data_IF_622052212939
#
_entry.id   IF_622052212939
#
_cell.length_a   1.000
_cell.length_b   1.000
_cell.length_c   1.000
_cell.angle_alpha   90.00
_cell.angle_beta   90.00
_cell.angle_gamma   90.00
#
_symmetry.space_group_name_H-M   'P 1'
#
loop_
_entity.id
_entity.type
_entity.pdbx_description
1 polymer ?
#
# COMPACT_ATOMS: atom_id res chain seq x y z
N UNK A 1 3.24 5.45 29.58
CA UNK A 1 3.54 3.89 28.92
C UNK A 1 4.83 4.14 28.44
N UNK A 2 5.38 2.67 28.79
CA UNK A 2 7.02 2.22 27.51
C UNK A 2 5.94 1.54 26.57
N UNK A 3 6.84 1.58 25.63
CA UNK A 3 6.36 1.11 24.43
C UNK A 3 5.77 -0.83 24.33
N UNK A 4 6.46 -1.39 25.25
CA UNK A 4 5.91 -2.51 25.56
C UNK A 4 4.68 -2.59 26.22
N UNK A 5 4.58 -1.62 26.89
CA UNK A 5 3.26 -2.10 27.48
C UNK A 5 2.48 -1.66 26.84
N UNK A 6 2.41 -0.52 25.85
CA UNK A 6 1.55 -0.30 24.54
C UNK A 6 1.26 -1.32 23.67
N UNK A 7 2.12 -2.09 23.49
CA UNK A 7 1.78 -3.56 22.54
C UNK A 7 1.50 -4.65 23.46
N UNK A 8 1.61 -4.70 24.59
CA UNK A 8 0.58 -5.71 25.57
C UNK A 8 -0.70 -4.92 25.82
N UNK A 9 -1.41 -4.06 25.72
CA UNK A 9 -2.50 -2.91 25.18
C UNK A 9 -2.81 -3.17 23.49
N UNK A 10 -1.86 -3.44 22.53
CA UNK A 10 -2.24 -3.62 21.31
C UNK A 10 -2.56 -5.19 21.20
N UNK A 11 -1.96 -6.10 22.02
CA UNK A 11 -2.15 -6.99 21.43
C UNK A 11 -3.53 -7.95 22.07
N UNK A 12 -4.58 -7.57 21.76
CA UNK A 12 -5.63 -8.06 21.84
C UNK A 12 -6.68 -7.67 20.54
N UNK A 13 -7.20 -8.30 19.62
CA UNK A 13 -7.95 -8.26 18.03
C UNK A 13 -9.55 -7.55 18.82
N UNK A 14 -10.06 -7.60 19.81
CA UNK A 14 -11.09 -7.06 20.15
C UNK A 14 -11.02 -5.41 21.03
N UNK A 15 -9.60 -4.97 21.13
CA UNK A 15 -9.05 -4.12 20.95
C UNK A 15 -8.82 -3.05 20.00
N UNK A 16 -8.28 -3.16 19.52
CA UNK A 16 -7.68 -3.00 18.29
C UNK A 16 -8.87 -2.88 17.19
N UNK A 17 -9.70 -3.77 17.62
CA UNK A 17 -11.34 -3.78 16.66
C UNK A 17 -11.97 -2.27 17.11
N UNK A 18 -12.20 -2.40 18.56
CA UNK A 18 -12.88 -0.79 18.90
C UNK A 18 -11.94 0.22 18.47
N UNK A 19 -10.65 0.27 18.56
CA UNK A 19 -9.92 1.49 18.45
C UNK A 19 -10.21 1.99 16.85
N UNK A 20 -10.24 0.74 15.52
CA UNK A 20 -10.68 1.09 14.60
C UNK A 20 -11.73 1.35 14.24
N UNK A 21 -13.08 0.86 14.73
CA UNK A 21 -14.29 1.29 14.87
C UNK A 21 -14.68 2.74 15.54
N UNK A 22 -14.05 3.31 17.02
CA UNK A 22 -13.87 4.52 16.97
C UNK A 22 -13.20 5.81 16.26
N UNK A 23 -12.13 5.32 15.13
CA UNK A 23 -11.80 6.09 14.76
C UNK A 23 -12.25 6.25 13.17
N UNK A 24 -13.67 5.56 12.89
CA UNK A 24 -14.42 5.68 11.76
C UNK A 24 -15.37 6.96 12.25
N UNK A 25 -15.72 6.29 13.39
CA UNK A 25 -17.14 7.32 14.05
C UNK A 25 -17.27 6.80 15.80
N UNK A 26 -17.70 7.95 16.51
CA UNK A 26 -17.67 7.59 18.03
C UNK A 26 -18.90 6.81 18.30
N UNK A 27 -19.06 6.26 18.97
CA UNK A 27 -19.99 5.19 19.48
C UNK A 27 -20.56 5.04 20.52
N UNK A 28 -21.83 4.79 21.12
CA UNK A 28 -22.58 4.39 22.33
C UNK A 28 -21.66 3.10 22.64
N UNK A 29 -22.20 2.10 23.50
CA UNK A 29 -21.80 1.28 24.37
C UNK A 29 -22.45 0.18 23.80
N UNK A 30 -24.01 0.42 24.06
CA UNK A 30 -24.79 -0.43 22.61
C UNK A 30 -24.09 -0.73 21.36
N UNK A 31 -24.06 0.37 20.40
CA UNK A 31 -23.65 0.44 19.39
C UNK A 31 -22.22 -0.52 18.81
N UNK A 32 -21.74 -0.06 20.01
CA UNK A 32 -19.94 -0.75 19.63
C UNK A 32 -19.89 -2.01 19.64
N UNK A 33 -20.44 -2.28 21.09
CA UNK A 33 -20.68 -4.06 21.29
C UNK A 33 -21.31 -4.64 19.87
N UNK A 34 -22.11 -3.99 19.78
CA UNK A 34 -22.95 -4.94 18.05
C UNK A 34 -21.86 -5.10 17.06
N UNK A 35 -21.14 -4.05 16.62
CA UNK A 35 -20.12 -3.71 15.70
C UNK A 35 -19.35 -4.76 15.83
N UNK A 36 -18.60 -4.54 16.83
CA UNK A 36 -17.49 -5.73 17.25
C UNK A 36 -17.79 -6.54 17.78
N UNK A 37 -19.07 -7.29 17.62
CA UNK A 37 -19.96 -8.84 18.02
C UNK A 37 -19.37 -8.95 19.32
N UNK A 38 -19.13 -8.11 20.30
CA UNK A 38 -18.87 -8.57 21.59
C UNK A 38 -20.09 -8.81 22.74
N UNK A 39 -19.94 -9.55 23.83
CA UNK A 39 -20.74 -9.47 24.53
C UNK A 39 -20.07 -8.28 25.69
N UNK A 40 -21.50 -8.04 26.90
CA UNK A 40 -21.78 -6.75 27.51
C UNK A 40 -20.53 -7.17 28.45
N UNK A 41 -19.67 -8.03 29.27
CA UNK A 41 -18.56 -8.51 30.01
C UNK A 41 -17.79 -8.16 29.73
N UNK A 42 -17.32 -8.54 28.50
CA UNK A 42 -16.11 -8.74 28.17
C UNK A 42 -15.62 -6.73 27.62
N UNK A 43 -17.19 -6.23 26.89
CA UNK A 43 -16.31 -4.82 26.13
C UNK A 43 -16.55 -4.31 27.31
N UNK A 44 -17.43 -4.34 28.48
CA UNK A 44 -16.88 -3.63 29.94
C UNK A 44 -15.27 -3.37 29.81
N UNK A 45 -14.43 -4.56 29.97
CA UNK A 45 -13.71 -5.50 30.23
C UNK A 45 -12.38 -4.20 29.61
N UNK A 46 -12.89 -4.60 28.08
CA UNK A 46 -12.13 -4.09 27.09
C UNK A 46 -11.82 -2.53 27.31
N UNK A 47 -13.19 -2.06 27.22
CA UNK A 47 -13.09 -0.50 27.28
C UNK A 47 -12.12 0.16 28.48
N UNK A 48 -12.86 -0.44 29.32
CA UNK A 48 -11.98 0.18 31.07
C UNK A 48 -10.73 -0.33 30.88
N UNK A 49 -10.17 -1.01 30.09
CA UNK A 49 -8.47 -1.02 29.96
C UNK A 49 -8.11 -0.23 29.25
N UNK A 50 -8.87 0.04 27.56
CA UNK A 50 -8.57 1.22 27.07
C UNK A 50 -8.48 2.78 27.43
N UNK A 51 -9.35 2.81 28.43
CA UNK A 51 -9.94 4.16 29.01
C UNK A 51 -8.48 4.39 29.76
N UNK A 52 -8.38 3.03 30.65
CA UNK A 52 -7.23 3.24 31.85
C UNK A 52 -5.69 3.50 31.09
N UNK A 53 -5.36 2.85 30.03
CA UNK A 53 -4.05 3.29 28.88
C UNK A 53 -4.28 4.18 28.26
N UNK A 54 -5.46 5.70 28.47
CA UNK A 54 -5.68 6.61 27.58
C UNK A 54 -5.82 6.30 26.56
N UNK A 55 -6.05 5.02 25.61
CA UNK A 55 -6.19 5.37 24.15
C UNK A 55 -7.52 5.41 23.70
N UNK A 56 -8.59 5.55 24.32
CA UNK A 56 -10.22 5.88 24.48
C UNK A 56 -10.57 6.62 25.37
N UNK A 57 -11.91 7.52 25.54
CA UNK A 57 -12.02 8.40 26.65
C UNK A 57 -13.84 8.13 26.33
N UNK A 58 -14.26 8.38 27.39
CA UNK A 58 -16.11 8.40 27.31
C UNK A 58 -16.18 10.13 27.43
N UNK A 59 -16.92 10.66 26.99
CA UNK A 59 -17.62 11.89 26.67
C UNK A 59 -18.77 12.14 27.26
N UNK A 60 -19.21 13.73 27.65
CA UNK A 60 -20.76 13.37 28.53
C UNK A 60 -21.65 12.94 27.76
N UNK A 61 -21.52 13.36 26.13
CA UNK A 61 -22.60 13.23 25.40
C UNK A 61 -22.61 11.03 25.25
N UNK A 62 -22.53 10.36 26.16
CA UNK A 62 -22.27 8.88 26.47
C UNK A 62 -21.75 7.70 25.03
N UNK A 63 -21.04 8.57 24.53
CA UNK A 63 -20.04 7.61 23.12
C UNK A 63 -19.03 8.04 23.86
N UNK A 64 -17.87 6.69 22.75
CA UNK A 64 -16.83 6.39 23.66
C UNK A 64 -15.86 7.40 22.48
N UNK A 65 -14.72 7.86 22.27
CA UNK A 65 -13.78 8.11 21.16
C UNK A 65 -12.26 7.75 21.41
N UNK A 66 -11.42 7.67 20.12
CA UNK A 66 -10.77 7.30 20.37
C UNK A 66 -9.46 9.09 21.06
N UNK A 67 -8.80 8.94 21.85
CA UNK A 67 -7.88 10.02 22.39
C UNK A 67 -7.22 10.15 21.20
N UNK A 68 -6.75 11.89 21.43
CA UNK A 68 -5.56 12.59 20.20
C UNK A 68 -4.40 11.23 20.60
N UNK A 69 -4.04 10.38 21.45
CA UNK A 69 -2.79 9.33 22.05
C UNK A 69 -3.56 8.40 21.28
N UNK A 70 -4.90 7.97 21.47
CA UNK A 70 -5.11 6.19 20.76
C UNK A 70 -5.22 6.81 19.40
N UNK A 71 -5.55 7.60 18.54
CA UNK A 71 -5.04 7.89 17.70
C UNK A 71 -4.04 8.02 16.48
N UNK A 72 -3.13 8.66 17.13
CA UNK A 72 -1.51 9.04 16.91
C UNK A 72 -1.15 7.07 17.13
N UNK A 73 -1.41 6.32 18.22
CA UNK A 73 -1.05 5.05 17.93
C UNK A 73 -1.82 4.14 16.99
N UNK A 74 -2.78 4.32 17.00
CA UNK A 74 -3.78 3.84 15.06
C UNK A 74 -3.13 3.79 14.56
N UNK A 75 -2.25 5.36 14.01
CA UNK A 75 -1.97 6.12 12.94
C UNK A 75 -0.83 5.14 12.71
N UNK A 76 0.32 4.85 13.68
CA UNK A 76 1.53 4.39 13.83
C UNK A 76 1.54 2.64 13.29
N UNK A 77 0.91 2.52 14.13
CA UNK A 77 0.67 0.67 13.38
C UNK A 77 0.16 -0.03 12.92
N UNK A 78 -0.58 1.02 11.95
CA UNK A 78 -1.28 0.75 10.53
C UNK A 78 -0.44 0.00 9.46
N UNK A 79 1.03 0.56 9.32
CA UNK A 79 2.49 -0.35 9.06
C UNK A 79 2.69 -1.41 9.16
N UNK A 80 2.56 -1.65 10.70
CA UNK A 80 2.72 -3.31 11.52
C UNK A 80 1.84 -4.19 11.13
N UNK A 81 0.65 -3.57 11.26
CA UNK A 81 -0.77 -4.54 11.00
C UNK A 81 -0.65 -4.59 8.82
N UNK A 82 -0.17 -3.83 8.51
CA UNK A 82 0.13 -4.30 6.65
C UNK A 82 1.06 -5.53 6.59
N UNK A 83 2.35 -5.03 7.48
CA UNK A 83 3.91 -6.05 7.40
C UNK A 83 2.88 -7.35 7.95
N UNK A 84 2.24 -7.29 8.94
CA UNK A 84 1.87 -8.76 9.47
C UNK A 84 0.89 -9.02 8.52
N UNK A 85 -0.11 -8.32 8.22
CA UNK A 85 -1.24 -9.20 7.10
C UNK A 85 -0.37 -9.79 5.93
N UNK A 86 0.58 -9.13 5.56
CA UNK A 86 1.54 -9.64 3.87
C UNK A 86 2.52 -10.56 4.40
N UNK A 87 2.46 -11.08 5.46
CA UNK A 87 4.28 -11.46 6.15
C UNK A 87 4.71 -12.65 5.10
N UNK A 88 3.93 -13.61 4.41
CA UNK A 88 4.26 -14.20 3.59
C UNK A 88 4.68 -14.15 2.67
N UNK A 89 4.53 -12.65 2.17
CA UNK A 89 4.81 -12.18 1.03
C UNK A 89 6.06 -11.52 0.74
N UNK A 90 6.26 -11.06 2.32
CA UNK A 90 7.70 -9.90 2.84
C UNK A 90 8.37 -11.02 3.49
N UNK A 91 8.43 -11.95 3.47
CA UNK A 91 9.04 -13.51 3.78
C UNK A 91 10.15 -13.54 2.93
N UNK A 92 9.59 -13.48 1.10
CA UNK A 92 9.85 -13.89 0.06
C UNK A 92 10.54 -12.68 -1.25
N UNK A 93 10.72 -11.79 -0.56
CA UNK A 93 10.53 -10.36 -1.24
C UNK A 93 11.94 -9.67 -0.76
N UNK A 94 12.97 -9.07 -1.66
CA UNK A 94 13.86 -7.85 -0.96
C UNK A 94 13.18 -6.70 -0.96
N UNK A 95 13.34 -6.21 0.40
CA UNK A 95 12.73 -4.58 0.54
C UNK A 95 13.45 -3.76 0.48
N UNK A 96 14.98 -4.02 0.86
CA UNK A 96 16.39 -3.23 1.56
C UNK A 96 16.73 -2.36 0.58
N UNK A 97 15.83 -2.44 -1.06
CA UNK A 97 16.22 -1.17 -2.27
C UNK A 97 14.98 -0.10 -1.90
N UNK A 98 14.20 -0.13 -1.06
CA UNK A 98 13.36 0.96 -0.96
C UNK A 98 13.46 1.63 0.27
N UNK A 99 14.05 3.01 -0.20
CA UNK A 99 14.25 3.74 0.69
C UNK A 99 13.32 3.91 1.69
N UNK A 100 14.28 4.04 2.88
CA UNK A 100 13.65 4.05 4.58
C UNK A 100 12.56 5.05 4.85
N UNK A 101 12.30 6.03 3.98
CA UNK A 101 11.20 7.15 4.16
C UNK A 101 10.13 6.34 3.69
N UNK A 102 10.27 5.83 2.70
CA UNK A 102 8.99 5.26 2.19
C UNK A 102 8.60 3.85 2.99
N UNK A 103 9.35 3.10 3.27
CA UNK A 103 8.43 1.73 4.23
C UNK A 103 8.64 2.17 5.23
N UNK A 104 8.68 3.47 5.25
CA UNK A 104 7.73 4.12 7.31
C UNK A 104 6.34 4.32 6.68
N UNK A 105 5.91 4.57 5.13
CA UNK A 105 4.93 4.55 4.85
C UNK A 105 4.17 3.26 4.00
N UNK A 106 4.51 2.69 4.11
CA UNK A 106 4.50 0.58 3.22
C UNK A 106 2.76 0.77 4.06
N UNK A 107 2.16 0.89 4.39
CA UNK A 107 0.93 1.09 4.73
C UNK A 107 -0.11 1.99 3.39
N UNK A 108 0.70 2.42 2.95
CA UNK A 108 -0.14 3.33 1.60
C UNK A 108 -0.59 2.36 0.48
N UNK A 109 -0.11 1.21 0.92
CA UNK A 109 -0.51 -0.31 -0.47
C UNK A 109 -1.12 -0.74 0.52
N UNK A 110 -2.55 -0.29 1.58
CA UNK A 110 -2.94 -1.23 2.02
C UNK A 110 -4.46 -1.72 1.10
N UNK A 111 -4.62 -0.23 0.33
CA UNK A 111 -5.52 -0.68 -0.84
C UNK A 111 -5.45 -1.37 -1.85
N UNK A 112 -4.01 -1.76 -2.41
CA UNK A 112 -4.00 -2.69 -3.23
C UNK A 112 -3.78 -3.80 -3.42
N UNK A 113 -3.73 -5.01 -3.93
CA UNK A 113 -3.96 -6.47 -4.23
C UNK A 113 -2.17 -6.68 -4.41
N UNK A 114 -1.67 -7.92 -3.73
CA UNK A 114 -0.90 -8.98 -4.45
C UNK A 114 -1.34 -9.65 -5.50
N UNK A 115 -0.62 -9.61 -6.46
CA UNK A 115 -0.94 -10.69 -7.41
C UNK A 115 0.33 -11.24 -8.13
N UNK A 116 0.39 -12.13 -8.04
CA UNK A 116 1.14 -13.53 -7.55
C UNK A 116 0.81 -14.62 -9.37
N UNK A 117 2.28 -15.02 -9.44
CA UNK A 117 1.89 -16.20 -11.38
C UNK A 117 1.98 -15.34 -11.64
N UNK A 118 2.94 -15.68 -13.34
CA UNK A 118 3.20 -14.50 -14.51
C UNK A 118 1.98 -14.58 -14.67
N UNK A 119 1.06 -15.83 -15.35
CA UNK A 119 0.02 -15.37 -16.42
C UNK A 119 -1.05 -14.58 -15.49
N UNK A 120 -1.14 -14.19 -14.14
CA UNK A 120 -1.92 -13.38 -13.44
C UNK A 120 -1.56 -12.09 -13.63
N UNK A 121 -0.49 -11.48 -13.53
CA UNK A 121 0.48 -10.13 -13.59
C UNK A 121 0.70 -10.19 -15.30
N UNK A 122 0.80 -10.95 -16.08
CA UNK A 122 0.38 -10.14 -17.69
C UNK A 122 -0.81 -10.01 -18.27
N UNK A 123 -1.89 -10.54 -17.63
CA UNK A 123 -3.74 -10.46 -17.27
C UNK A 123 -4.32 -8.86 -16.59
N UNK A 124 -3.36 -8.74 -15.84
CA UNK A 124 -3.38 -7.52 -15.19
C UNK A 124 -2.84 -6.60 -16.11
N UNK A 125 -1.29 -6.26 -16.10
CA UNK A 125 -0.84 -5.55 -16.83
C UNK A 125 -1.73 -4.95 -18.54
N UNK A 126 -2.44 -6.43 -18.97
CA UNK A 126 -3.47 -6.46 -20.63
C UNK A 126 -4.76 -5.54 -19.76
N UNK A 127 -5.44 -5.79 -18.70
CA UNK A 127 -6.93 -5.25 -18.20
C UNK A 127 -6.45 -3.71 -18.09
N UNK A 128 -5.19 -3.33 -17.04
CA UNK A 128 -4.82 -2.21 -16.62
C UNK A 128 -4.27 -1.18 -17.70
N UNK A 129 -3.90 -1.57 -18.39
CA UNK A 129 -3.20 -0.95 -19.58
C UNK A 129 -3.92 -0.35 -20.43
N UNK A 130 -4.93 -0.54 -20.94
CA UNK A 130 -6.39 -0.35 -21.92
C UNK A 130 -6.92 1.02 -20.83
N UNK A 131 -6.70 1.30 -20.06
CA UNK A 131 -7.04 2.40 -19.03
C UNK A 131 -6.51 3.85 -18.97
N UNK A 132 -5.32 3.59 -19.22
CA UNK A 132 -4.41 4.44 -19.07
C UNK A 132 -4.59 5.63 -20.26
N UNK A 133 -4.57 6.81 -20.19
CA UNK A 133 -5.01 7.93 -20.58
C UNK A 133 -4.17 9.27 -21.45
N UNK A 134 -3.02 9.53 -19.95
CA UNK A 134 -2.50 10.52 -20.26
C UNK A 134 -0.96 10.27 -19.70
N UNK A 135 -0.53 9.61 -18.56
CA UNK A 135 1.05 9.06 -18.90
C UNK A 135 1.25 7.41 -18.39
N UNK A 136 2.41 7.71 -18.75
CA UNK A 136 2.57 6.36 -17.86
C UNK A 136 4.14 6.09 -17.95
N UNK A 137 4.53 5.76 -16.38
CA UNK A 137 5.96 6.08 -15.84
C UNK A 137 6.33 4.57 -15.65
N UNK A 138 7.45 4.06 -16.29
CA UNK A 138 7.94 3.14 -15.99
C UNK A 138 9.36 2.86 -15.61
N UNK A 139 9.68 1.79 -14.61
CA UNK A 139 11.13 2.15 -13.99
C UNK A 139 11.28 0.11 -13.78
N UNK A 140 12.45 -0.25 -14.68
CA UNK A 140 12.35 -1.72 -14.48
C UNK A 140 13.85 -2.37 -15.03
N UNK A 141 14.05 -3.69 -14.86
CA UNK A 141 15.15 -4.20 -15.35
C UNK A 141 15.08 -4.79 -16.36
N UNK A 142 13.86 -5.05 -17.23
CA UNK A 142 13.49 -4.92 -18.78
C UNK A 142 12.64 -4.33 -19.60
N UNK A 143 12.31 -3.86 -20.84
CA UNK A 143 11.31 -3.45 -21.48
C UNK A 143 10.78 -4.01 -21.61
N UNK A 144 9.47 -4.39 -21.95
CA UNK A 144 8.20 -5.24 -22.07
C UNK A 144 8.24 -5.44 -23.79
N UNK A 145 9.07 -6.26 -24.62
CA UNK A 145 8.70 -6.08 -25.51
C UNK A 145 7.65 -6.58 -26.48
N UNK A 146 6.61 -7.26 -25.54
CA UNK A 146 5.20 -7.99 -26.23
C UNK A 146 4.45 -6.92 -26.52
N UNK A 147 4.77 -6.09 -25.48
CA UNK A 147 3.53 -4.85 -25.68
C UNK A 147 4.38 -3.53 -26.52
N UNK A 148 5.32 -3.74 -27.78
CA UNK A 148 6.19 -2.93 -28.20
C UNK A 148 5.06 -2.10 -29.15
N UNK A 149 4.14 -3.09 -30.37
CA UNK A 149 3.17 -2.49 -31.31
C UNK A 149 2.39 -1.60 -30.28
N UNK A 150 1.34 -2.19 -29.47
CA UNK A 150 0.57 -1.50 -28.18
C UNK A 150 1.37 0.13 -27.79
N UNK A 151 2.50 0.00 -27.32
CA UNK A 151 3.28 1.44 -26.68
C UNK A 151 3.10 1.76 -27.93
N UNK A 152 3.84 1.68 -28.87
CA UNK A 152 3.98 2.54 -29.98
C UNK A 152 2.87 3.11 -30.46
N UNK A 153 1.50 2.64 -30.65
CA UNK A 153 0.05 3.18 -30.78
C UNK A 153 -0.36 3.96 -29.92
N UNK A 154 0.27 3.45 -28.31
CA UNK A 154 -0.53 4.97 -27.54
C UNK A 154 0.55 6.02 -27.35
N UNK A 155 1.87 6.16 -27.97
CA UNK A 155 2.83 7.48 -28.40
C UNK A 155 2.14 8.27 -29.57
N UNK A 156 1.72 7.56 -30.15
CA UNK A 156 0.92 8.28 -31.28
C UNK A 156 -0.30 8.76 -31.33
N UNK A 157 -1.12 8.25 -30.51
CA UNK A 157 -2.29 8.50 -29.45
C UNK A 157 -1.82 9.96 -28.27
N UNK A 158 -0.50 10.06 -28.19
CA UNK A 158 -0.54 11.14 -27.21
C UNK A 158 0.18 11.14 -26.26
N UNK A 159 -0.13 9.77 -25.83
CA UNK A 159 0.59 9.24 -24.52
C UNK A 159 1.75 9.77 -23.82
N UNK A 160 2.05 10.03 -22.61
CA UNK A 160 3.65 10.84 -21.87
C UNK A 160 3.87 8.92 -21.90
N UNK A 161 5.22 9.17 -21.85
CA UNK A 161 6.17 7.90 -21.56
C UNK A 161 7.22 8.29 -20.81
N UNK A 162 7.56 8.05 -19.99
CA UNK A 162 8.98 7.92 -19.07
C UNK A 162 9.15 6.69 -18.77
N UNK A 163 10.03 6.50 -19.25
CA UNK A 163 11.13 5.01 -18.93
C UNK A 163 12.48 5.45 -17.81
N UNK A 164 12.70 4.74 -17.09
CA UNK A 164 14.04 3.93 -16.56
C UNK A 164 14.37 2.92 -16.59
N UNK A 165 15.52 2.64 -17.58
CA UNK A 165 15.92 1.41 -17.41
C UNK A 165 17.82 1.01 -17.43
N UNK A 166 18.03 -0.38 -17.57
CA UNK A 166 20.02 -0.54 -17.43
C UNK A 166 19.97 -0.16 -18.57
N UNK A 167 21.29 0.40 -18.29
CA UNK A 167 22.12 1.40 -19.43
C UNK A 167 21.95 0.49 -20.78
N UNK A 168 21.84 -1.08 -20.90
CA UNK A 168 22.40 -2.03 -21.76
C UNK A 168 21.53 -2.10 -22.38
N UNK A 169 19.86 -2.13 -21.80
CA UNK A 169 18.63 -2.31 -22.18
C UNK A 169 17.52 -0.68 -22.52
N UNK A 170 18.35 -0.05 -23.07
CA UNK A 170 17.79 1.25 -23.60
C UNK A 170 16.66 1.05 -24.38
N UNK A 171 15.42 1.85 -24.25
CA UNK A 171 14.00 1.49 -25.16
C UNK A 171 14.22 2.26 -26.31
N UNK A 172 14.77 3.50 -26.37
CA UNK A 172 14.97 4.15 -27.10
C UNK A 172 15.36 3.07 -28.57
N UNK A 173 16.03 2.22 -28.14
CA UNK A 173 16.90 1.73 -29.75
C UNK A 173 15.49 0.43 -29.74
N UNK A 174 14.45 0.41 -29.16
CA UNK A 174 13.85 -1.22 -29.34
C UNK A 174 12.17 -0.33 -30.21
N UNK A 175 12.47 1.12 -30.35
CA UNK A 175 11.04 1.99 -30.79
C UNK A 175 11.70 1.92 -32.30
N UNK A 176 10.24 2.31 -33.02
CA UNK A 176 10.37 3.18 -34.13
C UNK A 176 11.15 4.19 -34.16
N UNK A 177 11.79 4.81 -35.36
CA UNK A 177 12.86 5.79 -35.50
C UNK A 177 11.62 7.38 -35.02
N UNK A 178 10.64 7.40 -35.48
CA UNK A 178 9.64 8.78 -35.39
C UNK A 178 9.13 8.47 -33.93
N UNK A 179 9.51 7.53 -32.98
CA UNK A 179 8.50 7.62 -31.46
C UNK A 179 9.85 7.56 -30.67
N UNK A 180 11.05 7.59 -30.82
CA UNK A 180 12.60 7.61 -30.40
C UNK A 180 12.24 9.15 -29.30
N UNK A 181 12.00 9.61 -30.18
CA UNK A 181 12.16 10.94 -29.94
C UNK A 181 11.17 11.68 -28.27
N UNK A 182 9.94 10.75 -28.69
CA UNK A 182 8.35 10.75 -27.58
C UNK A 182 8.73 10.11 -26.35
N UNK A 183 9.94 9.57 -26.15
CA UNK A 183 9.69 8.62 -24.62
C UNK A 183 11.25 9.12 -24.16
N UNK A 184 10.91 10.46 -22.75
CA UNK A 184 11.79 10.37 -21.86
C UNK A 184 12.76 9.16 -21.78
N UNK A 185 13.66 9.14 -21.89
CA UNK A 185 15.03 7.61 -21.46
C UNK A 185 15.50 8.11 -20.38
N UNK A 186 15.71 7.92 -18.95
CA UNK A 186 16.67 7.47 -18.13
C UNK A 186 16.92 6.31 -18.35
N UNK A 187 18.42 6.63 -17.82
CA UNK A 187 19.19 4.99 -17.62
C UNK A 187 20.08 4.99 -16.08
N UNK A 188 19.74 3.69 -15.42
CA UNK A 188 20.26 3.76 -14.65
C UNK A 188 21.46 2.15 -14.37
N UNK A 189 21.97 1.98 -13.66
CA UNK A 189 23.35 1.20 -13.56
C UNK A 189 22.44 -0.30 -13.25
N UNK A 190 21.62 -0.30 -12.24
CA UNK A 190 21.19 -1.45 -11.84
C UNK A 190 19.41 -0.88 -11.37
N UNK A 191 18.57 -1.81 -11.60
CA UNK A 191 17.04 -1.89 -10.91
C UNK A 191 16.89 -2.79 -10.25
N UNK A 192 16.40 -3.17 -9.10
CA UNK A 192 15.95 -3.91 -8.40
C UNK A 192 14.66 -4.16 -7.51
N UNK A 193 13.97 -2.84 -8.58
CA UNK A 193 12.45 -2.16 -8.14
C UNK A 193 12.07 -2.36 -9.27
N UNK A 194 11.17 -2.31 -9.88
CA UNK A 194 10.19 -2.75 -11.04
C UNK A 194 8.69 -1.54 -10.43
N UNK A 195 8.50 -0.35 -11.17
CA UNK A 195 8.00 0.53 -11.07
C UNK A 195 6.67 0.95 -11.89
N UNK A 196 5.51 1.10 -12.14
CA UNK A 196 4.69 1.65 -13.32
C UNK A 196 3.77 2.88 -12.41
N UNK A 197 3.49 3.98 -12.87
CA UNK A 197 2.98 5.37 -12.32
C UNK A 197 2.15 5.64 -13.72
N UNK A 198 0.65 5.18 -13.40
CA UNK A 198 -0.35 6.04 -14.16
C UNK A 198 -1.02 6.86 -13.69
N UNK A 199 -1.79 7.48 -14.41
CA UNK A 199 -3.32 8.53 -14.45
C UNK A 199 -4.72 7.29 -13.32
N UNK A 200 -4.23 5.98 -13.80
CA UNK A 200 -4.97 5.12 -13.38
C UNK A 200 -5.12 4.24 -12.46
N UNK A 201 -3.54 3.67 -12.61
CA UNK A 201 -3.15 2.51 -11.01
C UNK A 201 -1.53 3.12 -11.23
N UNK A 202 -1.08 2.21 -10.02
CA UNK A 202 0.45 2.22 -10.09
C UNK A 202 0.52 0.88 -9.52
N UNK A 203 2.15 0.55 -9.63
CA UNK A 203 1.79 -0.97 -9.80
C UNK A 203 3.80 -1.03 -8.90
N UNK A 204 3.72 -1.94 -8.12
CA UNK A 204 5.44 -2.35 -7.51
C UNK A 204 5.65 -3.87 -7.55
N UNK A 205 6.54 -3.91 -8.16
CA UNK A 205 7.15 -5.33 -8.41
C UNK A 205 8.11 -5.32 -7.84
N UNK A 206 8.56 -6.77 -7.07
CA UNK A 206 9.50 -7.25 -5.96
C UNK A 206 10.00 -8.15 -6.47
N UNK A 207 11.44 -8.27 -6.50
CA UNK A 207 11.97 -9.70 -6.63
C UNK A 207 11.77 -10.59 -5.75
N UNK A 208 12.07 -11.96 -6.46
CA UNK A 208 11.53 -13.00 -5.73
C UNK A 208 13.05 -13.32 -4.57
N UNK A 209 13.28 -13.48 -3.80
CA UNK A 209 15.14 -13.49 -2.72
C UNK A 209 14.97 -14.99 -3.35
#
# INVERSE_FOLDING_TARGET
>A
MKVYELFTELSSENRLAILQTLDEKPMTFTSLIKEVNMNSTEASRQLSRLTEAQLIEKKGDGRYYNTLFGKLVLSSISSLDFISGKSGFFLNHDMSHIPLNLLRQIDALTTGEIITGVYNILNTHEKLGDGIKSYMWYMSDDFPRHHLPYIENRLEEGLEIRVILPKDKCSASLLSEKNRKKVENKVMDEIKISVIVSDKFSMLELSRT
#
